data_IF_306725831001
#
_entry.id   IF_306725831001
#
_cell.length_a   1.000
_cell.length_b   1.000
_cell.length_c   1.000
_cell.angle_alpha   90.00
_cell.angle_beta   90.00
_cell.angle_gamma   90.00
#
_symmetry.space_group_name_H-M   'P 1'
#
loop_
_entity.id
_entity.type
_entity.pdbx_description
1 polymer ?
#
# COMPACT_ATOMS: atom_id res chain seq x y z
N UNK A 1 -16.22 7.30 -2.35
CA UNK A 1 -15.35 6.31 -2.58
C UNK A 1 -15.39 6.30 -4.61
N UNK A 2 -16.74 7.07 -5.06
CA UNK A 2 -16.23 7.39 -6.66
C UNK A 2 -15.21 8.46 -6.83
N UNK A 3 -14.84 9.73 -5.93
CA UNK A 3 -14.06 10.31 -6.52
C UNK A 3 -12.66 9.85 -6.25
N UNK A 4 -12.37 8.50 -5.84
CA UNK A 4 -10.98 7.77 -5.48
C UNK A 4 -10.77 7.40 -6.59
N UNK A 5 -11.89 6.77 -7.54
CA UNK A 5 -11.53 6.44 -8.94
C UNK A 5 -11.02 7.30 -10.15
N UNK A 6 -11.43 8.62 -9.70
CA UNK A 6 -10.97 9.71 -11.10
C UNK A 6 -9.59 10.26 -11.07
N UNK A 7 -8.95 10.30 -9.83
CA UNK A 7 -7.56 10.61 -9.50
C UNK A 7 -6.73 9.43 -9.77
N UNK A 8 -6.40 9.00 -10.89
CA UNK A 8 -5.83 8.45 -11.65
C UNK A 8 -4.28 8.44 -11.06
N UNK A 9 -4.04 7.46 -10.00
CA UNK A 9 -3.17 7.54 -8.65
C UNK A 9 -1.80 6.83 -9.32
N UNK A 10 -0.50 7.28 -8.83
CA UNK A 10 0.41 6.51 -9.19
C UNK A 10 1.30 6.13 -8.00
N UNK A 11 1.59 5.50 -8.15
CA UNK A 11 2.58 4.40 -6.73
C UNK A 11 3.87 4.15 -6.72
N UNK A 12 4.39 5.19 -6.22
CA UNK A 12 6.19 4.98 -6.27
C UNK A 12 6.63 4.50 -5.03
N UNK A 13 7.93 3.32 -4.89
CA UNK A 13 8.18 2.79 -3.31
C UNK A 13 9.14 3.58 -3.47
N UNK A 14 10.26 4.66 -3.46
CA UNK A 14 11.10 5.38 -3.70
C UNK A 14 12.87 4.43 -2.63
N UNK A 15 11.35 4.10 -1.32
CA UNK A 15 12.79 3.38 -0.05
C UNK A 15 12.64 2.29 -0.47
N UNK A 16 12.41 1.45 -1.48
CA UNK A 16 11.85 -0.18 -1.75
C UNK A 16 11.15 -0.41 -0.70
N UNK A 17 10.30 -1.67 -1.17
CA UNK A 17 10.30 -2.57 0.18
C UNK A 17 10.84 -3.71 0.58
N UNK A 18 10.04 -4.29 1.58
CA UNK A 18 10.73 -5.53 2.71
C UNK A 18 9.46 -6.86 2.23
N UNK A 19 9.92 -7.90 2.30
CA UNK A 19 8.87 -9.41 2.43
C UNK A 19 9.43 -10.01 3.38
N UNK A 20 8.41 -10.46 4.11
CA UNK A 20 9.37 -11.48 5.24
C UNK A 20 8.21 -12.61 5.32
N UNK A 21 8.60 -13.92 4.84
CA UNK A 21 7.97 -15.08 4.47
C UNK A 21 8.21 -16.37 5.76
N UNK A 22 7.25 -16.57 6.01
CA UNK A 22 7.28 -17.91 7.14
C UNK A 22 6.15 -18.80 7.01
N UNK A 23 6.47 -19.88 6.03
CA UNK A 23 5.79 -20.84 5.83
C UNK A 23 5.02 -20.62 4.25
N UNK A 24 3.27 -20.15 5.03
CA UNK A 24 2.59 -19.57 3.99
C UNK A 24 2.08 -18.28 4.68
N UNK A 25 2.20 -17.47 5.17
CA UNK A 25 2.32 -16.22 5.78
C UNK A 25 3.32 -15.40 5.29
N UNK A 26 2.60 -14.20 4.73
CA UNK A 26 4.30 -13.19 4.61
C UNK A 26 3.56 -11.63 5.13
N UNK A 27 4.58 -11.08 5.81
CA UNK A 27 4.81 -9.96 5.96
C UNK A 27 5.16 -8.50 5.13
N UNK A 28 4.48 -7.83 4.57
CA UNK A 28 5.06 -6.86 3.17
C UNK A 28 4.61 -5.55 4.23
N UNK A 29 6.42 -4.94 3.88
CA UNK A 29 5.85 -3.82 4.61
C UNK A 29 7.18 -2.55 3.61
N UNK A 30 6.01 -1.57 3.00
CA UNK A 30 6.41 -0.68 1.79
C UNK A 30 6.06 0.84 2.36
N UNK A 31 7.05 1.65 2.29
CA UNK A 31 6.79 3.16 2.30
C UNK A 31 6.13 3.36 0.92
N UNK A 32 5.29 4.21 0.51
CA UNK A 32 4.87 4.41 -0.57
C UNK A 32 4.43 5.85 -0.60
N UNK A 33 4.78 6.37 -1.99
CA UNK A 33 4.37 8.27 -2.36
C UNK A 33 3.40 7.93 -3.50
N UNK A 34 2.01 8.29 -3.32
CA UNK A 34 1.01 8.54 -4.17
C UNK A 34 0.85 10.29 -4.86
N UNK A 35 0.92 9.96 -6.55
CA UNK A 35 0.84 11.26 -7.22
C UNK A 35 -0.35 11.25 -8.01
N UNK A 36 -1.21 12.52 -7.65
CA UNK A 36 -2.53 12.24 -8.60
C UNK A 36 -2.63 13.39 -9.56
N UNK A 37 -3.87 13.90 -9.93
CA UNK A 37 -4.73 15.14 -10.05
C UNK A 37 -6.09 14.56 -9.97
N UNK A 38 -6.82 15.94 -9.58
CA UNK A 38 -7.82 15.72 -9.66
C UNK A 38 -8.55 16.18 -10.13
N UNK A 39 -10.04 15.77 -10.86
CA UNK A 39 -10.79 16.39 -11.64
C UNK A 39 -10.32 17.95 -12.12
N UNK A 40 -10.46 18.72 -11.05
CA UNK A 40 -10.16 19.98 -11.34
C UNK A 40 -8.88 20.21 -11.75
N UNK A 41 -8.05 19.27 -11.73
CA UNK A 41 -6.48 20.01 -12.26
C UNK A 41 -6.02 19.85 -11.34
N UNK A 42 -6.33 20.00 -9.80
CA UNK A 42 -5.60 20.08 -8.40
C UNK A 42 -4.58 18.73 -8.32
N UNK A 43 -3.33 19.01 -8.29
CA UNK A 43 -1.85 18.54 -7.82
C UNK A 43 -2.20 17.13 -6.72
N UNK A 44 -2.29 16.12 -6.50
CA UNK A 44 -2.41 15.61 -4.98
C UNK A 44 -0.88 14.74 -4.62
N UNK A 45 -0.52 14.84 -3.48
CA UNK A 45 0.80 14.23 -3.36
C UNK A 45 0.61 13.70 -1.87
N UNK A 46 0.32 12.51 -1.55
CA UNK A 46 0.42 11.97 -0.28
C UNK A 46 1.22 10.90 0.14
N UNK A 47 2.12 10.05 1.03
CA UNK A 47 2.62 9.24 1.43
C UNK A 47 1.87 8.78 2.64
N UNK A 48 2.51 7.65 3.07
CA UNK A 48 2.52 6.61 3.77
C UNK A 48 3.51 5.21 4.12
N UNK A 49 3.46 4.29 4.85
CA UNK A 49 3.51 2.76 5.16
C UNK A 49 2.67 1.80 5.40
N UNK A 50 2.90 1.04 4.24
CA UNK A 50 1.51 0.29 3.60
C UNK A 50 2.41 -1.18 4.75
N UNK A 51 1.95 -2.12 5.47
CA UNK A 51 2.00 -3.18 6.80
C UNK A 51 0.96 -4.41 6.19
N UNK A 52 0.94 -5.29 5.57
CA UNK A 52 0.19 -5.90 5.03
C UNK A 52 0.68 -7.21 4.81
N UNK A 53 -0.47 -8.57 5.48
CA UNK A 53 -0.41 -9.80 5.62
C UNK A 53 -0.57 -10.13 4.24
N UNK A 54 -0.11 -11.57 3.86
CA UNK A 54 -0.65 -12.31 3.04
C UNK A 54 -0.36 -13.32 3.61
N UNK A 55 -1.48 -14.88 2.75
CA UNK A 55 -1.52 -16.06 3.13
C UNK A 55 -1.55 -16.60 1.48
N UNK A 56 -0.38 -17.65 1.56
CA UNK A 56 -0.27 -18.68 0.26
C UNK A 56 -1.73 -19.83 0.65
N UNK A 57 -2.36 -19.52 -0.32
CA UNK A 57 -3.39 -20.50 -0.14
C UNK A 57 -3.26 -22.11 -1.14
N UNK A 58 -3.72 -22.88 -1.09
CA UNK A 58 -3.75 -23.88 -1.12
C UNK A 58 -3.25 -24.35 -2.72
N UNK A 59 -3.81 -23.01 -3.43
CA UNK A 59 -3.47 -23.25 -5.28
C UNK A 59 -2.22 -22.77 -5.62
N UNK A 60 -2.00 -22.10 -4.31
CA UNK A 60 0.03 -21.68 -4.15
C UNK A 60 -0.27 -19.82 -4.44
N UNK A 61 -1.45 -19.82 -4.96
CA UNK A 61 -1.14 -17.98 -5.02
C UNK A 61 -1.45 -17.01 -3.64
N UNK A 62 -0.75 -16.09 -2.99
CA UNK A 62 -0.66 -15.26 -2.10
C UNK A 62 -1.76 -14.13 -2.83
N UNK A 63 -2.45 -14.54 -1.22
CA UNK A 63 -3.61 -13.24 -0.76
C UNK A 63 -3.55 -12.35 0.52
N UNK A 64 -3.75 -11.13 -0.02
CA UNK A 64 -3.84 -10.10 1.09
C UNK A 64 -4.79 -10.59 2.44
N UNK A 65 -4.62 -11.08 3.24
CA UNK A 65 -5.51 -11.11 4.23
C UNK A 65 -5.59 -9.95 5.52
N UNK A 66 -4.58 -8.88 5.72
CA UNK A 66 -4.92 -7.68 6.30
C UNK A 66 -3.81 -6.63 5.45
N UNK A 67 -4.50 -5.36 5.64
CA UNK A 67 -4.06 -4.03 4.89
C UNK A 67 -3.89 -3.09 5.53
N UNK A 68 -2.73 -2.31 5.89
CA UNK A 68 -2.89 -0.97 6.66
C UNK A 68 -2.21 -0.33 5.91
N UNK A 69 -2.57 0.65 5.37
CA UNK A 69 -1.83 1.27 4.35
C UNK A 69 -1.19 2.54 5.26
N UNK A 70 -1.41 2.54 6.24
CA UNK A 70 -0.95 4.20 7.13
C UNK A 70 -0.24 3.63 8.73
N UNK A 71 0.17 1.72 8.55
CA UNK A 71 0.80 1.33 9.32
C UNK A 71 1.79 2.07 10.62
N UNK A 72 2.23 3.53 10.20
CA UNK A 72 2.93 4.05 10.66
C UNK A 72 2.58 5.42 11.80
N UNK A 73 1.00 6.18 11.35
CA UNK A 73 0.20 6.49 12.02
C UNK A 73 0.26 6.75 13.17
N UNK A 74 0.43 5.83 14.24
CA UNK A 74 0.51 5.57 15.50
C UNK A 74 1.67 5.90 15.80
N UNK A 75 3.06 6.01 15.43
CA UNK A 75 4.48 6.04 15.67
C UNK A 75 4.74 7.81 15.16
N UNK A 76 4.49 8.32 14.46
CA UNK A 76 4.48 9.86 13.96
C UNK A 76 3.68 10.12 14.78
N UNK A 77 4.10 11.50 16.18
CA UNK A 77 3.08 12.31 16.99
C UNK A 77 3.49 13.42 16.31
#
# INVERSE_FOLDING_TARGET
FEGAFQINPKFDYPNGHEVYIANNIALHIAPWVMTGKAPDGTSIKQSGLSVAVLRKQESGNWLMVLDNPHGQQLLDK
#
